data_IF_234160960132
#
_entry.id   IF_234160960132
#
_cell.length_a   1.000
_cell.length_b   1.000
_cell.length_c   1.000
_cell.angle_alpha   90.00
_cell.angle_beta   90.00
_cell.angle_gamma   90.00
#
_symmetry.space_group_name_H-M   'P 1'
#
loop_
_entity.id
_entity.type
_entity.pdbx_description
1 polymer ?
#
# COMPACT_ATOMS: atom_id res chain seq x y z
N UNK A 1 40.06 8.52 -24.94
CA UNK A 1 39.74 9.93 -23.91
C UNK A 1 38.01 9.70 -23.80
N UNK A 2 37.51 9.37 -22.80
CA UNK A 2 36.23 8.65 -22.69
C UNK A 2 35.28 10.13 -22.25
N UNK A 3 34.37 10.43 -23.26
CA UNK A 3 33.74 12.06 -23.01
C UNK A 3 32.76 11.98 -22.35
N UNK A 4 33.08 11.36 -20.99
CA UNK A 4 32.27 11.10 -20.14
C UNK A 4 31.46 12.58 -19.13
N UNK A 5 32.78 13.10 -18.99
CA UNK A 5 32.54 14.29 -18.19
C UNK A 5 31.81 15.40 -18.80
N UNK A 6 31.98 15.34 -20.33
CA UNK A 6 31.08 15.90 -21.29
C UNK A 6 29.35 15.61 -21.45
N UNK A 7 29.62 14.29 -21.14
CA UNK A 7 28.18 14.30 -21.02
C UNK A 7 27.61 13.54 -20.08
N UNK A 8 28.25 13.87 -18.80
CA UNK A 8 27.52 13.05 -17.52
C UNK A 8 28.00 14.33 -16.23
N UNK A 9 28.69 14.77 -16.31
CA UNK A 9 29.74 15.46 -15.69
C UNK A 9 30.58 14.73 -14.51
N UNK A 10 30.32 13.12 -14.93
CA UNK A 10 31.42 11.96 -13.91
C UNK A 10 32.80 12.58 -14.60
N UNK A 11 33.43 12.45 -13.34
CA UNK A 11 34.81 12.14 -13.26
C UNK A 11 35.56 10.73 -12.54
N UNK A 12 35.88 9.98 -13.35
CA UNK A 12 36.59 9.12 -12.81
C UNK A 12 37.64 9.14 -11.86
N UNK A 13 38.16 9.47 -10.13
CA UNK A 13 38.83 9.18 -9.41
C UNK A 13 39.75 8.07 -9.33
N UNK A 14 39.29 6.72 -9.46
CA UNK A 14 39.98 5.71 -9.44
C UNK A 14 39.64 4.48 -10.16
N UNK A 15 40.17 3.02 -10.77
CA UNK A 15 39.92 1.98 -11.19
C UNK A 15 39.73 1.28 -10.15
N UNK A 16 38.68 0.40 -10.15
CA UNK A 16 38.88 -0.86 -8.71
C UNK A 16 38.67 -1.95 -9.30
N UNK A 17 39.10 -2.74 -9.66
CA UNK A 17 39.17 -4.25 -10.53
C UNK A 17 38.60 -5.19 -9.18
N UNK A 18 37.71 -5.63 -9.78
CA UNK A 18 37.07 -6.77 -8.93
C UNK A 18 36.76 -7.97 -9.54
N UNK A 19 36.82 -8.88 -8.50
CA UNK A 19 36.57 -10.67 -9.68
C UNK A 19 35.14 -10.60 -10.04
N UNK A 20 34.86 -11.47 -11.19
CA UNK A 20 33.61 -11.69 -11.60
C UNK A 20 32.61 -11.77 -10.44
N UNK A 21 32.48 -12.54 -9.53
CA UNK A 21 31.74 -12.90 -8.68
C UNK A 21 31.34 -11.32 -7.74
N UNK A 22 32.62 -11.20 -6.95
CA UNK A 22 32.32 -9.63 -6.44
C UNK A 22 31.70 -8.32 -7.42
N UNK A 23 32.02 -8.00 -8.26
CA UNK A 23 31.52 -7.18 -9.67
C UNK A 23 29.95 -7.53 -9.34
N UNK A 24 29.79 -8.28 -9.38
CA UNK A 24 27.82 -9.13 -9.63
C UNK A 24 27.40 -8.75 -8.70
N UNK A 25 27.65 -9.34 -7.35
CA UNK A 25 26.77 -8.67 -5.97
C UNK A 25 27.16 -7.68 -5.57
N UNK A 26 28.16 -6.77 -5.95
CA UNK A 26 28.15 -5.13 -6.06
C UNK A 26 26.74 -4.53 -6.66
N UNK A 27 27.01 -4.83 -7.75
CA UNK A 27 25.92 -4.51 -8.98
C UNK A 27 24.36 -4.47 -8.53
N UNK A 28 24.02 -6.10 -7.88
CA UNK A 28 22.91 -6.53 -7.47
C UNK A 28 22.49 -6.15 -6.34
N UNK A 29 23.55 -5.45 -5.38
CA UNK A 29 23.32 -4.59 -4.46
C UNK A 29 22.49 -3.09 -4.32
N UNK A 30 23.27 -2.61 -5.18
CA UNK A 30 22.72 -1.31 -5.57
C UNK A 30 21.90 -1.25 -6.07
N UNK A 31 21.27 -1.98 -7.15
CA UNK A 31 20.54 -2.07 -7.73
C UNK A 31 18.85 -2.27 -6.92
N UNK A 32 19.01 -3.07 -5.91
CA UNK A 32 18.11 -3.47 -4.80
C UNK A 32 18.19 -2.14 -3.98
N UNK A 33 19.15 -1.31 -3.38
CA UNK A 33 18.91 -0.13 -2.90
C UNK A 33 18.33 0.70 -3.80
N UNK A 34 18.39 1.16 -4.85
CA UNK A 34 17.62 1.96 -6.02
C UNK A 34 16.02 1.58 -5.63
N UNK A 35 15.93 0.32 -6.05
CA UNK A 35 14.63 -0.34 -6.62
C UNK A 35 14.04 0.16 -5.32
N UNK A 36 14.77 -0.40 -3.87
CA UNK A 36 13.86 -0.27 -2.31
C UNK A 36 13.93 1.39 -1.95
N UNK A 37 14.29 2.15 -2.53
CA UNK A 37 14.76 4.13 -2.35
C UNK A 37 12.95 4.03 -3.20
N UNK A 38 13.03 4.03 -4.41
CA UNK A 38 12.19 4.15 -5.24
C UNK A 38 10.39 3.84 -4.63
N UNK A 39 10.67 2.48 -4.09
CA UNK A 39 9.68 2.05 -3.94
C UNK A 39 9.10 2.73 -2.51
N UNK A 40 9.79 3.28 -1.51
CA UNK A 40 9.77 4.20 -0.12
C UNK A 40 9.22 5.29 -0.54
N UNK A 41 9.36 5.96 -1.53
CA UNK A 41 9.03 7.41 -1.76
C UNK A 41 7.96 7.67 -2.44
N UNK A 42 6.63 8.79 -3.12
CA UNK A 42 5.79 8.91 -3.47
C UNK A 42 6.31 10.54 -4.34
N UNK A 43 6.09 10.48 -5.47
CA UNK A 43 6.20 12.04 -6.06
C UNK A 43 5.19 13.02 -5.86
N UNK A 44 5.27 13.75 -5.14
CA UNK A 44 4.01 15.12 -5.01
C UNK A 44 4.42 15.41 -6.25
N UNK A 45 3.19 15.38 -6.74
CA UNK A 45 3.16 16.31 -8.40
C UNK A 45 3.33 17.98 -8.75
N UNK A 46 3.98 18.69 -7.26
CA UNK A 46 4.46 19.87 -7.15
C UNK A 46 5.33 20.01 -6.32
N UNK A 47 6.66 21.38 -6.74
CA UNK A 47 8.09 21.52 -6.07
C UNK A 47 7.50 21.95 -4.69
N UNK A 48 7.69 21.73 -3.44
CA UNK A 48 7.49 22.47 -2.54
C UNK A 48 8.77 23.30 -2.06
N UNK A 49 9.01 24.46 -2.68
CA UNK A 49 9.94 25.38 -2.15
C UNK A 49 10.05 25.75 -0.65
N UNK A 50 8.49 26.52 -0.69
CA UNK A 50 8.24 27.40 0.53
C UNK A 50 7.00 26.87 1.29
N UNK A 51 7.19 27.25 2.49
CA UNK A 51 5.71 26.97 3.29
C UNK A 51 4.53 27.64 2.24
N UNK A 52 4.44 28.71 1.80
CA UNK A 52 3.51 28.84 1.07
C UNK A 52 2.85 27.91 0.04
N UNK A 53 3.22 27.36 -0.81
CA UNK A 53 3.56 26.23 -1.70
C UNK A 53 2.43 25.10 -1.31
N UNK A 54 2.95 25.11 0.23
CA UNK A 54 1.84 24.04 0.82
C UNK A 54 0.53 24.20 0.79
N UNK A 55 0.22 25.74 1.34
CA UNK A 55 -1.28 26.59 1.47
C UNK A 55 -1.46 26.52 0.21
N UNK A 56 -0.96 26.61 -1.62
CA UNK A 56 -1.39 26.55 -2.67
C UNK A 56 -1.84 25.26 -2.46
N UNK A 57 -1.16 24.23 -2.85
CA UNK A 57 -1.62 23.13 -2.95
C UNK A 57 -2.59 22.60 -2.23
N UNK A 58 -2.74 23.21 -0.93
CA UNK A 58 -4.25 22.72 -0.26
C UNK A 58 -5.58 23.84 -0.74
N UNK A 59 -5.06 24.54 -1.45
CA UNK A 59 -6.14 25.70 -1.69
C UNK A 59 -6.91 24.97 -2.47
N UNK A 60 -6.43 24.06 -3.64
CA UNK A 60 -7.28 23.84 -4.78
C UNK A 60 -8.15 22.32 -4.12
N UNK A 61 -7.50 21.86 -3.51
CA UNK A 61 -8.27 20.68 -2.99
C UNK A 61 -9.75 21.25 -1.87
N UNK A 62 -9.66 22.60 -1.55
CA UNK A 62 -10.73 23.18 -0.58
C UNK A 62 -11.67 24.69 -1.56
N UNK A 63 -12.37 23.85 -2.44
CA UNK A 63 -13.79 24.64 -2.47
C UNK A 63 -14.53 24.69 -1.97
N UNK A 64 -14.74 23.81 -0.96
CA UNK A 64 -15.60 23.51 0.19
C UNK A 64 -15.88 23.68 1.69
N UNK A 65 -14.50 23.97 1.82
CA UNK A 65 -14.40 23.55 3.85
C UNK A 65 -12.88 24.29 3.91
N UNK A 66 -13.26 25.50 4.62
CA UNK A 66 -11.91 25.55 5.49
C UNK A 66 -12.63 27.12 6.26
N UNK A 67 -13.09 27.21 7.42
CA UNK A 67 -13.36 28.16 8.32
C UNK A 67 -12.44 27.63 9.48
N UNK A 68 -12.02 26.70 9.53
CA UNK A 68 -11.28 26.55 11.10
C UNK A 68 -9.99 25.43 10.91
N UNK A 69 -8.61 25.50 10.29
CA UNK A 69 -8.00 24.42 10.23
C UNK A 69 -7.58 25.93 10.55
N UNK A 70 -6.21 25.96 11.97
CA UNK A 70 -5.05 26.56 12.80
C UNK A 70 -3.79 25.59 12.55
N UNK A 71 -3.04 25.72 11.63
CA UNK A 71 -1.88 24.97 11.54
C UNK A 71 -0.98 25.57 12.54
N UNK A 72 -0.80 25.30 13.41
CA UNK A 72 0.38 25.30 14.40
C UNK A 72 1.58 25.51 14.40
N UNK A 73 2.09 26.07 13.59
CA UNK A 73 3.53 26.23 13.07
C UNK A 73 4.76 26.46 14.97
N UNK A 74 5.24 25.68 14.79
CA UNK A 74 6.15 25.37 15.81
C UNK A 74 7.09 24.23 15.43
N UNK A 75 8.04 24.80 14.85
CA UNK A 75 9.37 23.39 14.36
C UNK A 75 9.98 23.62 15.47
N UNK A 76 10.29 22.61 16.51
CA UNK A 76 11.35 22.77 17.50
C UNK A 76 12.38 21.05 17.36
N UNK A 77 11.49 20.35 17.04
CA UNK A 77 11.75 18.51 16.81
C UNK A 77 12.87 18.13 16.04
N UNK A 78 13.29 18.96 14.90
CA UNK A 78 14.02 17.99 13.83
C UNK A 78 15.85 18.48 14.07
N UNK A 79 16.39 18.32 15.45
CA UNK A 79 17.84 18.31 15.32
C UNK A 79 18.03 16.96 16.65
N UNK A 80 17.34 16.06 16.85
CA UNK A 80 17.29 15.05 17.74
C UNK A 80 17.43 13.84 17.37
N UNK A 81 17.61 13.35 15.61
CA UNK A 81 17.83 12.06 15.35
C UNK A 81 19.61 11.80 14.88
N UNK A 82 20.31 11.96 15.23
CA UNK A 82 21.68 11.64 14.79
C UNK A 82 22.90 12.18 15.63
N UNK A 83 22.65 10.53 16.76
CA UNK A 83 23.64 10.10 17.31
C UNK A 83 23.52 8.92 18.00
N UNK A 84 23.99 7.59 17.80
CA UNK A 84 24.13 6.59 18.59
C UNK A 84 24.05 5.17 17.48
N UNK A 85 25.14 5.41 17.25
CA UNK A 85 26.18 3.49 17.46
C UNK A 85 27.66 3.94 16.30
N UNK A 86 28.01 3.92 16.58
CA UNK A 86 29.47 3.23 16.29
C UNK A 86 29.64 1.61 16.55
N UNK A 87 29.75 0.87 15.63
CA UNK A 87 30.51 -0.44 15.54
C UNK A 87 31.35 -0.58 14.72
N UNK A 88 32.41 -0.58 14.88
CA UNK A 88 33.75 -0.45 14.30
C UNK A 88 33.67 -1.95 13.79
N UNK A 89 34.87 -1.62 11.89
CA UNK A 89 34.92 -2.94 11.31
C UNK A 89 34.20 -2.73 10.34
N UNK A 90 34.40 -2.53 9.38
CA UNK A 90 33.56 -3.15 7.57
C UNK A 90 32.28 -2.27 7.57
N UNK A 91 32.09 -0.70 7.84
CA UNK A 91 30.59 -0.40 7.04
C UNK A 91 31.09 0.39 6.12
N UNK A 92 30.84 0.24 5.19
CA UNK A 92 30.36 1.14 3.82
C UNK A 92 29.28 1.75 4.51
N UNK A 93 29.35 2.63 4.91
CA UNK A 93 28.22 3.67 5.32
C UNK A 93 27.14 4.31 4.07
N UNK A 94 26.64 3.22 3.96
CA UNK A 94 25.03 3.69 2.89
C UNK A 94 24.27 4.69 3.55
N UNK A 95 24.10 5.50 4.41
CA UNK A 95 23.90 6.38 4.67
C UNK A 95 24.15 7.77 3.73
N UNK A 96 24.12 7.36 2.91
CA UNK A 96 24.64 8.37 1.48
C UNK A 96 23.15 8.84 0.94
N UNK A 97 22.56 9.71 2.07
CA UNK A 97 21.36 10.32 1.82
C UNK A 97 21.49 10.57 0.76
N UNK A 98 20.37 9.95 -0.03
CA UNK A 98 20.14 10.03 -1.69
C UNK A 98 19.24 11.63 -1.57
N UNK A 99 19.88 12.84 -1.36
CA UNK A 99 19.03 13.77 -1.48
C UNK A 99 18.30 14.17 -2.72
N UNK A 100 16.91 13.33 -2.33
CA UNK A 100 15.56 13.18 -3.60
C UNK A 100 15.37 14.87 -3.05
N UNK A 101 15.44 15.23 -4.39
CA UNK A 101 15.22 16.69 -5.12
C UNK A 101 13.65 17.19 -4.70
N UNK A 102 12.91 18.44 -3.88
CA UNK A 102 12.05 18.91 -3.69
C UNK A 102 10.82 18.23 -3.75
N UNK A 103 10.12 17.21 -3.28
CA UNK A 103 8.63 16.89 -4.02
C UNK A 103 8.09 15.49 -3.60
N UNK A 104 9.36 15.38 -3.20
CA UNK A 104 9.70 13.24 -2.85
C UNK A 104 9.19 13.32 -0.74
N UNK A 105 7.62 12.21 -0.97
CA UNK A 105 7.50 11.76 0.40
C UNK A 105 7.43 10.41 0.33
N UNK A 106 7.82 10.12 1.96
CA UNK A 106 7.97 8.73 2.55
C UNK A 106 6.42 8.13 2.13
N UNK A 107 6.31 6.72 1.04
CA UNK A 107 4.84 6.31 0.88
C UNK A 107 4.10 5.98 2.87
N UNK A 108 5.26 5.57 3.21
CA UNK A 108 4.73 5.40 4.99
C UNK A 108 4.25 6.66 5.46
N UNK A 109 4.18 7.45 5.13
CA UNK A 109 3.42 8.83 5.69
C UNK A 109 2.12 9.18 4.94
N UNK A 110 2.02 8.37 3.60
CA UNK A 110 0.41 8.41 2.92
C UNK A 110 0.02 7.73 3.71
N UNK A 111 -1.36 9.42 4.10
CA UNK A 111 -2.33 9.01 4.69
C UNK A 111 -3.59 8.57 3.62
N UNK A 112 -3.73 7.23 3.19
CA UNK A 112 -5.18 6.82 2.33
C UNK A 112 -6.02 7.56 2.93
N UNK A 113 -6.25 8.38 2.52
CA UNK A 113 -8.23 9.32 2.29
C UNK A 113 -8.99 7.55 2.72
N UNK A 114 -10.32 7.86 3.77
CA UNK A 114 -11.00 6.75 3.72
C UNK A 114 -11.73 6.53 1.91
N UNK A 115 -11.49 5.31 1.35
CA UNK A 115 -12.32 5.24 0.15
C UNK A 115 -13.37 5.05 0.71
N UNK A 116 -14.17 6.00 0.35
CA UNK A 116 -15.50 6.54 0.46
C UNK A 116 -16.22 5.80 -0.70
N UNK A 117 -16.76 4.09 -0.85
CA UNK A 117 -17.66 3.94 -0.84
C UNK A 117 -18.87 3.71 0.06
N UNK A 118 -19.81 3.38 -0.68
CA UNK A 118 -20.90 3.16 0.16
C UNK A 118 -20.60 1.50 0.99
N UNK A 119 -20.70 1.24 2.19
CA UNK A 119 -20.31 0.26 2.71
C UNK A 119 -21.83 -1.30 2.70
N UNK A 120 -21.54 -1.88 1.82
CA UNK A 120 -22.71 -3.65 2.20
C UNK A 120 -23.18 -3.20 3.46
N UNK A 121 -24.30 -3.00 4.20
CA UNK A 121 -24.41 -3.26 5.74
C UNK A 121 -24.02 -4.61 6.19
N UNK A 122 -23.34 -4.69 7.49
CA UNK A 122 -23.13 -5.62 7.92
C UNK A 122 -24.15 -6.88 8.08
N UNK A 123 -25.77 -6.43 8.17
CA UNK A 123 -26.50 -7.61 8.29
C UNK A 123 -26.25 -8.21 6.82
N UNK A 124 -26.56 -7.28 5.99
CA UNK A 124 -26.54 -7.95 4.24
C UNK A 124 -24.75 -8.82 3.66
N UNK A 125 -23.77 -8.68 4.61
CA UNK A 125 -23.07 -8.85 4.81
C UNK A 125 -22.67 -10.75 5.47
N UNK A 126 -23.40 -10.85 6.47
CA UNK A 126 -23.55 -11.94 7.63
C UNK A 126 -24.14 -12.80 6.48
N UNK A 127 -25.20 -12.51 5.56
CA UNK A 127 -26.39 -13.05 5.13
C UNK A 127 -25.60 -13.77 3.86
N UNK A 128 -24.85 -12.96 2.73
CA UNK A 128 -23.83 -13.01 2.09
C UNK A 128 -22.73 -14.14 2.17
N UNK A 129 -22.48 -14.26 3.61
CA UNK A 129 -21.51 -15.21 4.15
C UNK A 129 -22.31 -16.87 4.49
N UNK A 130 -23.43 -16.19 4.65
CA UNK A 130 -24.68 -17.95 5.37
C UNK A 130 -24.44 -18.75 4.14
N UNK A 131 -25.03 -17.59 2.89
CA UNK A 131 -25.10 -18.23 1.71
C UNK A 131 -23.74 -18.65 0.81
N UNK A 132 -22.58 -18.53 1.02
CA UNK A 132 -21.45 -18.62 0.54
C UNK A 132 -20.82 -20.33 0.84
N UNK A 133 -20.94 -20.35 2.74
CA UNK A 133 -20.82 -20.80 3.31
C UNK A 133 -21.78 -22.66 2.78
N UNK A 134 -23.10 -22.68 2.47
CA UNK A 134 -23.72 -23.28 2.20
C UNK A 134 -23.31 -24.25 1.08
N UNK A 135 -23.09 -23.28 -0.16
CA UNK A 135 -22.10 -23.73 -1.23
C UNK A 135 -21.00 -25.06 -0.63
N UNK A 136 -20.29 -24.31 0.39
CA UNK A 136 -18.94 -25.00 0.56
C UNK A 136 -19.12 -26.14 1.22
N UNK A 137 -20.39 -26.83 1.88
CA UNK A 137 -20.75 -27.94 2.55
C UNK A 137 -20.74 -28.63 1.43
N UNK A 138 -22.15 -27.98 0.76
CA UNK A 138 -22.89 -29.10 -0.81
C UNK A 138 -22.51 -27.72 -1.72
N UNK A 139 -21.59 -28.22 -3.17
CA UNK A 139 -21.87 -28.44 -4.39
C UNK A 139 -22.99 -27.44 -5.11
N UNK A 140 -23.90 -28.88 -4.87
CA UNK A 140 -25.38 -28.07 -4.93
C UNK A 140 -26.35 -26.79 -4.63
N UNK A 141 -25.86 -26.73 -3.26
CA UNK A 141 -26.07 -25.24 -2.70
C UNK A 141 -25.44 -23.84 -2.89
N UNK A 142 -24.77 -23.94 -4.12
CA UNK A 142 -23.60 -23.49 -4.52
C UNK A 142 -24.26 -21.88 -5.52
N UNK A 143 -24.47 -21.09 -4.06
CA UNK A 143 -24.84 -19.73 -4.54
C UNK A 143 -24.02 -18.72 -5.43
N UNK A 144 -25.07 -18.81 -7.15
CA UNK A 144 -24.72 -17.63 -7.53
C UNK A 144 -24.79 -16.18 -7.29
N UNK A 145 -24.14 -15.12 -7.46
CA UNK A 145 -24.59 -13.78 -7.45
C UNK A 145 -26.11 -13.49 -7.22
N UNK A 146 -26.61 -13.70 -8.44
CA UNK A 146 -28.04 -13.81 -8.67
C UNK A 146 -29.04 -14.55 -7.75
N UNK A 147 -28.70 -15.84 -7.48
CA UNK A 147 -29.33 -16.68 -6.36
C UNK A 147 -29.00 -15.88 -5.02
N UNK A 148 -27.84 -15.30 -4.70
CA UNK A 148 -27.77 -14.24 -3.42
C UNK A 148 -28.52 -13.36 -3.72
N UNK A 149 -29.02 -12.43 -4.87
CA UNK A 149 -30.13 -11.37 -4.96
C UNK A 149 -30.98 -11.42 -4.94
N UNK A 150 -31.74 -13.04 -5.19
CA UNK A 150 -32.94 -13.62 -5.16
C UNK A 150 -33.19 -13.70 -3.67
N UNK A 151 -32.56 -14.50 -3.05
CA UNK A 151 -32.74 -14.15 -1.83
C UNK A 151 -32.86 -13.13 -0.96
N UNK A 152 -31.97 -12.19 -1.08
CA UNK A 152 -32.25 -10.60 -0.71
C UNK A 152 -33.46 -10.30 -0.45
N UNK A 153 -34.13 -10.43 -1.82
CA UNK A 153 -35.22 -9.61 -2.72
C UNK A 153 -36.77 -10.33 -1.51
N UNK A 154 -36.42 -11.76 -1.92
CA UNK A 154 -37.28 -12.55 -0.82
C UNK A 154 -37.35 -12.21 0.36
N UNK A 155 -36.05 -11.96 1.19
CA UNK A 155 -36.51 -11.56 2.38
C UNK A 155 -36.29 -10.00 2.38
N UNK A 156 -36.36 -8.95 1.99
CA UNK A 156 -37.16 -7.92 1.23
C UNK A 156 -38.68 -7.80 1.58
N UNK A 157 -39.10 -8.64 0.50
CA UNK A 157 -40.75 -8.98 0.20
C UNK A 157 -41.39 -9.42 1.75
N UNK A 158 -40.55 -10.44 2.49
CA UNK A 158 -40.97 -10.95 3.41
C UNK A 158 -41.10 -9.62 4.75
N UNK A 159 -40.19 -8.79 4.60
CA UNK A 159 -40.03 -7.21 5.68
C UNK A 159 -39.07 -7.80 6.33
N UNK A 160 -38.22 -8.57 6.52
CA UNK A 160 -36.90 -8.88 7.12
C UNK A 160 -35.64 -7.69 6.85
N UNK A 161 -35.82 -7.32 5.59
CA UNK A 161 -34.92 -6.12 4.89
C UNK A 161 -35.35 -5.21 5.05
N UNK A 162 -34.74 -3.64 4.94
CA UNK A 162 -35.13 -2.68 4.17
C UNK A 162 -34.70 -2.26 2.36
N UNK A 163 -35.26 -2.52 1.60
CA UNK A 163 -35.06 -2.55 0.18
C UNK A 163 -33.47 -1.04 -0.27
N UNK A 164 -33.37 -0.72 0.86
CA UNK A 164 -32.68 0.52 0.52
C UNK A 164 -31.42 0.06 0.90
N UNK A 165 -31.27 -1.05 1.52
CA UNK A 165 -29.63 -1.66 2.00
C UNK A 165 -29.42 -2.85 0.97
N UNK A 166 -30.14 -3.36 -0.15
CA UNK A 166 -30.01 -4.18 -1.38
C UNK A 166 -28.81 -3.71 -2.22
N UNK A 167 -27.68 -4.30 -2.08
CA UNK A 167 -26.37 -4.15 -3.12
C UNK A 167 -26.77 -4.27 -4.02
N UNK A 168 -26.25 -3.71 -5.16
CA UNK A 168 -26.08 -4.16 -6.95
C UNK A 168 -25.52 -5.78 -6.80
N UNK A 169 -26.08 -6.18 -8.21
CA UNK A 169 -25.37 -7.57 -8.56
C UNK A 169 -23.93 -7.33 -8.63
N UNK A 170 -23.47 -6.21 -9.20
CA UNK A 170 -21.97 -6.14 -9.45
C UNK A 170 -21.65 -6.20 -8.49
N UNK A 171 -22.03 -5.66 -7.23
CA UNK A 171 -21.08 -5.62 -5.88
C UNK A 171 -21.55 -6.35 -5.05
N UNK A 172 -22.10 -7.39 -5.50
CA UNK A 172 -22.27 -9.05 -5.14
C UNK A 172 -20.61 -9.75 -5.53
N UNK A 173 -21.43 -9.53 -6.94
CA UNK A 173 -19.74 -10.63 -7.92
C UNK A 173 -18.77 -9.77 -7.23
N UNK A 174 -18.46 -8.65 -6.57
CA UNK A 174 -17.22 -7.94 -6.85
C UNK A 174 -16.82 -8.77 -5.31
N UNK A 175 -17.50 -9.12 -4.34
CA UNK A 175 -18.05 -9.65 -2.62
C UNK A 175 -17.45 -10.57 -3.11
N UNK A 176 -17.82 -11.30 -3.54
CA UNK A 176 -17.87 -13.36 -3.67
C UNK A 176 -16.32 -13.37 -4.57
N UNK A 177 -15.81 -12.47 -5.35
CA UNK A 177 -14.29 -12.34 -5.76
C UNK A 177 -13.27 -12.73 -5.01
N UNK A 178 -13.96 -11.38 -4.78
CA UNK A 178 -13.04 -10.54 -2.88
C UNK A 178 -12.71 -12.08 -1.81
N UNK A 179 -13.99 -12.27 -1.50
CA UNK A 179 -13.82 -13.05 -0.27
C UNK A 179 -13.35 -14.43 -0.16
N UNK A 180 -14.20 -15.08 -1.82
CA UNK A 180 -13.06 -16.15 -2.27
C UNK A 180 -11.67 -16.47 -1.86
N UNK A 181 -11.13 -14.58 -3.07
CA UNK A 181 -9.52 -15.21 -2.42
C UNK A 181 -9.18 -14.73 -1.17
N UNK A 182 -10.19 -14.17 -0.25
CA UNK A 182 -9.41 -13.82 0.86
C UNK A 182 -9.39 -15.83 1.94
N UNK A 183 -10.32 -16.18 1.30
CA UNK A 183 -10.80 -17.97 1.66
C UNK A 183 -9.31 -18.60 1.71
N UNK A 184 -8.97 -18.45 0.33
CA UNK A 184 -8.02 -19.15 -0.62
C UNK A 184 -6.87 -18.78 0.57
N UNK A 185 -6.25 -17.54 0.69
CA UNK A 185 -4.84 -17.37 1.41
C UNK A 185 -5.41 -17.75 2.92
N UNK A 186 -6.66 -17.78 3.77
CA UNK A 186 -6.78 -18.29 5.29
C UNK A 186 -6.55 -19.58 4.86
N UNK A 187 -7.06 -20.82 4.49
CA UNK A 187 -7.02 -21.92 3.92
C UNK A 187 -5.22 -22.52 3.58
N UNK A 188 -4.85 -21.37 2.92
CA UNK A 188 -3.42 -21.92 2.58
C UNK A 188 -2.61 -21.75 3.50
N UNK A 189 -2.66 -20.36 4.60
CA UNK A 189 -1.74 -20.38 5.94
C UNK A 189 -2.14 -21.36 7.29
N UNK A 190 -3.52 -22.22 6.93
CA UNK A 190 -4.23 -23.09 7.72
C UNK A 190 -3.10 -24.12 7.19
N UNK A 191 -2.98 -24.77 6.05
CA UNK A 191 -2.31 -25.72 5.49
C UNK A 191 -0.86 -25.15 5.48
N UNK A 192 -0.23 -24.45 5.89
CA UNK A 192 0.73 -24.55 6.11
C UNK A 192 1.36 -24.78 7.87
N UNK A 193 0.22 -24.06 8.86
CA UNK A 193 0.66 -24.38 10.10
C UNK A 193 0.32 -25.60 10.42
N UNK A 194 -0.51 -26.22 9.53
CA UNK A 194 -0.58 -27.97 9.69
C UNK A 194 0.70 -28.85 9.28
N UNK A 195 1.16 -28.30 8.37
CA UNK A 195 2.78 -29.10 8.19
C UNK A 195 3.97 -28.88 9.17
N UNK A 196 4.11 -27.56 9.83
CA UNK A 196 4.98 -27.36 10.45
C UNK A 196 4.54 -28.34 12.03
N UNK A 197 3.49 -28.73 12.36
CA UNK A 197 3.11 -29.08 13.58
C UNK A 197 3.05 -30.91 13.11
N UNK A 198 3.31 -31.06 11.69
CA UNK A 198 3.67 -32.81 11.76
C UNK A 198 4.81 -33.11 11.09
N UNK A 199 5.89 -31.71 11.33
CA UNK A 199 6.86 -32.36 11.67
C UNK A 199 7.42 -33.40 12.55
N UNK A 200 8.36 -34.50 12.70
CA UNK A 200 9.01 -35.50 13.64
C UNK A 200 10.19 -34.70 14.23
#
# INVERSE_FOLDING_TARGET
>A
MAHWKDWYDIEVKSWIFLEAREAKTAIDSHHAQIAHAIKRYVRIGFEIREGSDIKNSIKDLCDNSYKHLRINTTNKNLVQINNGIVDTENNFNVNTEFQLTSGWVLKANQKFRKRGGARISKKVIALLQGFFYAGNADKSDRYSANDMLSELIHMVNNGELDPEIIPKIETIENWISRYSATCKHKMAAIALERQMQNQP
#
